data_IF_159358989218
#
_entry.id   IF_159358989218
#
_cell.length_a   1.000
_cell.length_b   1.000
_cell.length_c   1.000
_cell.angle_alpha   90.00
_cell.angle_beta   90.00
_cell.angle_gamma   90.00
#
_symmetry.space_group_name_H-M   'P 1'
#
loop_
_entity.id
_entity.type
_entity.pdbx_description
1 polymer ?
#
# COMPACT_ATOMS: atom_id res chain seq x y z
N UNK A 1 -1.74 2.34 10.13
CA UNK A 1 -2.02 2.14 10.17
C UNK A 1 -2.20 3.60 8.75
N UNK A 2 -1.87 3.28 7.37
CA UNK A 2 -2.31 4.52 6.31
C UNK A 2 -3.79 4.90 6.17
N UNK A 3 -4.24 5.63 7.29
CA UNK A 3 -5.93 6.50 7.14
C UNK A 3 -5.56 6.73 5.88
N UNK A 4 -6.49 6.27 4.89
CA UNK A 4 -6.98 6.79 3.71
C UNK A 4 -7.41 7.83 3.41
N UNK A 5 -7.93 8.27 4.58
CA UNK A 5 -8.56 9.87 4.97
C UNK A 5 -7.93 11.04 4.68
N UNK A 6 -7.57 11.57 3.69
CA UNK A 6 -6.87 12.51 3.72
C UNK A 6 -7.52 13.87 4.70
N UNK A 7 -7.93 14.41 5.54
CA UNK A 7 -7.79 15.20 6.42
C UNK A 7 -7.40 16.99 5.88
N UNK A 8 -6.59 16.72 5.03
CA UNK A 8 -5.92 18.10 4.26
C UNK A 8 -6.51 18.26 3.70
N UNK A 9 -7.70 17.62 2.87
CA UNK A 9 -8.63 18.20 1.51
C UNK A 9 -9.24 19.35 2.14
N UNK A 10 -9.99 18.78 3.40
CA UNK A 10 -10.53 20.14 3.67
C UNK A 10 -10.11 21.42 4.66
N UNK A 11 -9.14 21.31 4.81
CA UNK A 11 -8.20 22.10 5.17
C UNK A 11 -7.79 23.16 3.99
N UNK A 12 -7.73 22.38 2.72
CA UNK A 12 -6.99 23.18 2.00
C UNK A 12 -8.74 23.56 1.14
N UNK A 13 -9.60 23.11 1.34
CA UNK A 13 -10.88 23.47 0.73
C UNK A 13 -11.45 24.94 1.71
N UNK A 14 -11.03 24.99 3.29
CA UNK A 14 -11.23 26.06 3.76
C UNK A 14 -10.60 27.28 3.50
N UNK A 15 -9.00 26.93 3.48
CA UNK A 15 -8.04 27.62 2.64
C UNK A 15 -9.13 28.54 1.70
N UNK A 16 -8.97 27.94 0.69
CA UNK A 16 -10.02 28.71 -0.56
C UNK A 16 -11.10 29.29 -0.68
N UNK A 17 -12.07 28.82 0.43
CA UNK A 17 -13.14 29.43 1.06
C UNK A 17 -12.56 31.43 1.20
N UNK A 18 -11.48 31.07 2.43
CA UNK A 18 -11.27 32.43 2.91
C UNK A 18 -10.45 33.02 1.92
N UNK A 19 -9.47 32.63 0.99
CA UNK A 19 -9.10 33.58 0.52
C UNK A 19 -10.40 34.26 -0.73
N UNK A 20 -11.16 33.23 -1.06
CA UNK A 20 -12.40 34.21 -2.11
C UNK A 20 -13.13 34.83 -1.58
N UNK A 21 -13.46 34.32 -0.13
CA UNK A 21 -14.44 35.88 0.98
C UNK A 21 -13.22 37.01 1.37
N UNK A 22 -12.21 36.87 1.22
CA UNK A 22 -10.79 37.99 1.30
C UNK A 22 -11.16 38.49 0.05
N UNK A 23 -11.13 38.08 -1.13
CA UNK A 23 -11.45 39.08 -2.55
C UNK A 23 -12.61 39.69 -2.50
N UNK A 24 -13.93 38.96 -2.07
CA UNK A 24 -14.85 39.63 -1.94
C UNK A 24 -15.22 40.74 -0.75
N UNK A 25 -14.32 41.04 -0.02
CA UNK A 25 -14.15 41.87 1.36
C UNK A 25 -13.52 43.21 0.22
N UNK A 26 -12.64 42.95 -0.88
CA UNK A 26 -12.15 43.84 -1.76
C UNK A 26 -12.54 44.47 -3.36
N UNK A 27 -13.82 44.05 -2.98
CA UNK A 27 -14.73 43.83 -4.29
C UNK A 27 -15.22 43.17 -5.40
N UNK A 28 -14.55 42.09 -5.21
CA UNK A 28 -14.92 40.66 -5.94
C UNK A 28 -16.13 40.21 -5.74
N UNK A 29 -16.68 39.71 -6.55
CA UNK A 29 -18.53 39.45 -6.98
C UNK A 29 -18.20 38.23 -7.43
N UNK A 30 -18.15 37.25 -6.10
CA UNK A 30 -17.51 35.71 -6.07
C UNK A 30 -18.29 34.86 -5.24
N UNK A 31 -19.75 35.47 -4.62
CA UNK A 31 -20.70 34.67 -4.08
C UNK A 31 -20.72 33.40 -4.77
N UNK A 32 -21.10 33.24 -6.16
CA UNK A 32 -21.31 31.74 -6.29
C UNK A 32 -20.53 30.97 -6.24
N UNK A 33 -18.79 31.08 -5.96
CA UNK A 33 -17.72 30.04 -6.09
C UNK A 33 -17.58 30.20 -4.62
N UNK A 34 -17.52 30.87 -3.46
CA UNK A 34 -18.29 30.63 -2.01
C UNK A 34 -18.90 29.77 -1.85
N UNK A 35 -20.46 30.08 -2.20
CA UNK A 35 -21.53 29.07 -2.27
C UNK A 35 -20.98 27.39 -2.52
N UNK A 36 -20.72 27.64 -3.83
CA UNK A 36 -20.45 26.01 -4.67
C UNK A 36 -19.13 25.47 -3.80
N UNK A 37 -18.43 25.97 -3.17
CA UNK A 37 -17.20 25.69 -2.37
C UNK A 37 -17.52 24.88 -1.00
N UNK A 38 -18.50 25.95 -0.80
CA UNK A 38 -19.27 25.53 0.72
C UNK A 38 -20.16 24.39 0.64
N UNK A 39 -20.80 24.27 -0.64
CA UNK A 39 -22.01 22.46 -0.73
C UNK A 39 -20.56 21.63 -0.67
N UNK A 40 -19.64 21.73 -1.80
CA UNK A 40 -18.75 20.73 -1.83
C UNK A 40 -18.05 20.50 -1.32
N UNK A 41 -17.74 21.38 0.04
CA UNK A 41 -17.37 20.83 1.68
C UNK A 41 -18.47 19.97 2.62
N UNK A 42 -19.37 20.05 2.16
CA UNK A 42 -20.78 19.81 2.80
C UNK A 42 -21.01 18.05 2.52
N UNK A 43 -20.90 17.80 1.11
CA UNK A 43 -20.96 16.56 0.36
C UNK A 43 -19.60 15.72 0.32
N UNK A 44 -18.78 16.70 0.75
CA UNK A 44 -17.45 15.38 0.89
C UNK A 44 -17.42 15.22 2.39
N UNK A 45 -17.95 16.02 3.03
CA UNK A 45 -17.98 15.73 4.54
C UNK A 45 -19.05 14.54 5.28
N UNK A 46 -20.04 14.51 4.17
CA UNK A 46 -21.62 13.73 4.64
C UNK A 46 -20.52 12.65 3.79
N UNK A 47 -20.10 12.70 2.73
CA UNK A 47 -19.64 11.09 2.10
C UNK A 47 -18.44 10.81 3.07
N UNK A 48 -17.95 11.18 3.85
CA UNK A 48 -16.72 10.86 4.59
C UNK A 48 -17.66 10.42 5.98
N UNK A 49 -18.35 10.72 6.91
CA UNK A 49 -19.44 10.30 7.36
C UNK A 49 -20.00 8.69 7.55
N UNK A 50 -20.74 8.83 5.92
CA UNK A 50 -20.87 7.48 5.24
C UNK A 50 -19.81 6.48 5.27
N UNK A 51 -18.79 7.05 4.85
CA UNK A 51 -17.40 5.94 4.64
C UNK A 51 -17.00 5.27 5.66
N UNK A 52 -16.87 6.39 6.75
CA UNK A 52 -16.25 5.82 8.49
C UNK A 52 -17.01 5.23 9.08
N UNK A 53 -18.89 5.26 8.65
CA UNK A 53 -19.70 4.45 9.26
C UNK A 53 -19.59 2.85 9.00
N UNK A 54 -19.60 3.16 7.16
CA UNK A 54 -19.44 1.74 6.83
C UNK A 54 -18.32 0.82 7.64
N UNK A 55 -17.44 2.12 7.21
CA UNK A 55 -15.59 0.82 8.15
C UNK A 55 -15.81 0.52 9.31
N UNK A 56 -16.69 1.81 10.25
CA UNK A 56 -16.70 0.34 11.60
C UNK A 56 -18.38 -0.35 12.03
N UNK A 57 -19.08 0.03 11.04
CA UNK A 57 -19.82 -1.53 10.91
C UNK A 57 -19.09 -2.72 10.17
N UNK A 58 -18.19 -2.40 9.16
CA UNK A 58 -17.35 -4.02 8.72
C UNK A 58 -16.54 -4.00 10.56
N UNK A 59 -15.73 -3.48 11.17
CA UNK A 59 -15.01 -3.43 11.82
C UNK A 59 -15.70 -4.59 12.88
N UNK A 60 -17.10 -3.81 13.56
CA UNK A 60 -18.01 -4.84 14.50
C UNK A 60 -18.55 -6.16 13.63
N UNK A 61 -19.03 -6.09 12.31
CA UNK A 61 -19.05 -7.18 11.77
C UNK A 61 -17.82 -8.40 11.54
N UNK A 62 -16.74 -8.02 11.75
CA UNK A 62 -15.62 -8.70 11.33
C UNK A 62 -14.87 -8.72 12.80
N UNK A 63 -15.24 -8.22 14.15
CA UNK A 63 -15.53 -8.79 15.68
C UNK A 63 -16.02 -10.18 16.08
N UNK A 64 -17.37 -10.25 15.18
CA UNK A 64 -18.42 -11.36 15.23
C UNK A 64 -18.04 -12.72 14.80
N UNK A 65 -17.37 -12.59 13.79
CA UNK A 65 -16.86 -14.03 13.59
C UNK A 65 -15.63 -14.03 12.85
N UNK A 66 -14.83 -15.65 12.62
CA UNK A 66 -14.09 -16.38 11.60
C UNK A 66 -12.38 -15.38 11.76
N UNK A 67 -11.45 -16.20 12.03
CA UNK A 67 -10.02 -16.15 11.25
C UNK A 67 -10.09 -16.75 10.04
N UNK A 68 -9.85 -15.82 8.96
CA UNK A 68 -9.80 -16.12 7.74
C UNK A 68 -8.86 -17.29 7.46
N UNK A 69 -9.76 -18.38 6.97
CA UNK A 69 -9.09 -19.57 6.69
C UNK A 69 -8.19 -19.42 5.30
N UNK A 70 -6.92 -19.81 4.86
CA UNK A 70 -6.01 -20.06 4.16
C UNK A 70 -6.47 -20.28 2.76
N UNK A 71 -7.77 -20.96 2.29
CA UNK A 71 -8.56 -20.93 1.10
C UNK A 71 -9.03 -20.06 0.84
N UNK A 72 -9.90 -19.18 2.17
CA UNK A 72 -10.46 -17.79 2.00
C UNK A 72 -9.63 -16.79 1.56
N UNK A 73 -8.28 -16.69 1.76
CA UNK A 73 -7.22 -16.15 1.63
C UNK A 73 -6.90 -15.71 -0.21
N UNK A 74 -6.82 -17.16 -1.03
CA UNK A 74 -7.19 -17.23 -2.09
C UNK A 74 -8.15 -16.31 -2.95
N UNK A 75 -9.32 -16.87 -2.49
CA UNK A 75 -10.64 -16.06 -2.82
C UNK A 75 -10.58 -14.87 -3.15
N UNK A 76 -10.13 -14.60 -1.98
CA UNK A 76 -10.11 -13.23 -1.59
C UNK A 76 -9.21 -12.32 -2.83
N UNK A 77 -7.92 -12.98 -2.88
CA UNK A 77 -6.77 -12.43 -3.90
C UNK A 77 -7.33 -12.15 -5.11
N UNK A 78 -7.96 -13.51 -5.87
CA UNK A 78 -8.73 -13.45 -6.98
C UNK A 78 -9.60 -12.60 -7.23
N UNK A 79 -10.91 -12.20 -6.65
CA UNK A 79 -11.54 -11.54 -6.15
C UNK A 79 -11.18 -9.81 -6.51
N UNK A 80 -10.15 -9.28 -5.74
CA UNK A 80 -9.46 -8.07 -5.82
C UNK A 80 -9.17 -8.19 -7.11
N UNK A 81 -8.21 -9.16 -8.06
CA UNK A 81 -7.64 -8.87 -9.58
C UNK A 81 -8.74 -8.97 -9.95
N UNK A 82 -10.07 -9.39 -9.80
CA UNK A 82 -10.82 -9.26 -10.79
C UNK A 82 -12.17 -8.17 -10.63
N UNK A 83 -11.78 -6.67 -9.94
CA UNK A 83 -12.23 -5.53 -10.00
C UNK A 83 -12.18 -4.95 -11.44
N UNK A 84 -13.17 -4.43 -11.78
CA UNK A 84 -13.44 -3.74 -12.89
C UNK A 84 -12.10 -2.78 -13.38
N UNK A 85 -12.09 -2.29 -12.30
CA UNK A 85 -11.32 -1.01 -12.77
C UNK A 85 -10.11 -0.92 -12.50
N UNK A 86 -9.55 -1.38 -11.30
CA UNK A 86 -8.38 -1.60 -10.77
C UNK A 86 -7.67 -3.09 -10.36
N UNK A 87 -8.53 -4.14 -10.63
CA UNK A 87 -8.11 -5.61 -10.38
C UNK A 87 -7.02 -5.86 -11.22
N UNK A 88 -6.88 -5.37 -12.66
CA UNK A 88 -5.68 -5.44 -13.63
C UNK A 88 -4.03 -5.15 -12.93
N UNK A 89 -4.35 -3.92 -12.38
CA UNK A 89 -3.52 -2.69 -12.65
C UNK A 89 -2.76 -3.36 -11.01
N UNK A 90 -3.35 -3.85 -9.91
CA UNK A 90 -3.46 -4.11 -8.42
C UNK A 90 -2.52 -5.43 -8.86
N UNK A 91 -2.99 -6.28 -10.03
CA UNK A 91 -2.30 -7.62 -10.43
C UNK A 91 -0.84 -7.47 -10.89
N UNK A 92 -0.53 -6.58 -11.74
CA UNK A 92 0.70 -6.45 -12.28
C UNK A 92 1.55 -5.40 -11.21
N UNK A 93 1.25 -4.71 -10.70
CA UNK A 93 2.12 -4.07 -9.71
C UNK A 93 2.82 -5.21 -8.64
N UNK A 94 1.83 -6.11 -8.29
CA UNK A 94 2.28 -7.35 -7.49
C UNK A 94 3.61 -8.38 -8.02
N UNK A 95 3.27 -8.66 -9.47
CA UNK A 95 3.83 -9.43 -10.00
C UNK A 95 5.19 -8.62 -10.11
N UNK A 96 5.09 -7.62 -10.69
CA UNK A 96 6.34 -6.83 -10.79
C UNK A 96 6.91 -6.58 -9.35
N UNK A 97 6.62 -6.76 -8.34
CA UNK A 97 7.46 -6.61 -6.74
C UNK A 97 7.95 -7.78 -6.90
N UNK A 98 7.30 -9.00 -7.10
CA UNK A 98 7.91 -10.12 -6.95
C UNK A 98 9.20 -10.74 -7.59
N UNK A 99 8.86 -10.00 -8.99
CA UNK A 99 9.83 -10.51 -10.05
C UNK A 99 11.26 -9.78 -9.56
N UNK A 100 10.71 -8.70 -9.43
CA UNK A 100 11.78 -7.44 -8.69
C UNK A 100 12.65 -8.41 -7.34
N UNK A 101 11.87 -8.98 -6.45
CA UNK A 101 12.53 -9.86 -5.34
C UNK A 101 13.51 -10.97 -5.56
N UNK A 102 12.65 -11.80 -6.53
CA UNK A 102 13.83 -12.79 -7.04
C UNK A 102 15.02 -12.18 -7.93
N UNK A 103 15.02 -11.18 -8.33
CA UNK A 103 16.28 -10.88 -9.22
C UNK A 103 17.35 -10.48 -8.12
N UNK A 104 16.97 -9.93 -7.02
CA UNK A 104 17.70 -9.39 -6.08
C UNK A 104 18.36 -10.43 -5.09
N UNK A 105 17.63 -11.79 -5.08
CA UNK A 105 17.90 -12.59 -4.08
C UNK A 105 18.81 -13.53 -4.81
N UNK A 106 18.43 -13.26 -6.45
CA UNK A 106 19.39 -14.50 -7.08
C UNK A 106 21.23 -13.51 -7.15
N UNK A 107 21.34 -12.08 -6.91
CA UNK A 107 22.75 -11.35 -7.28
C UNK A 107 23.52 -12.26 -5.67
N UNK A 108 23.12 -12.67 -4.61
CA UNK A 108 23.74 -13.48 -3.49
C UNK A 108 24.46 -14.39 -3.78
N UNK A 109 24.46 -14.95 -4.62
CA UNK A 109 25.00 -16.55 -4.79
C UNK A 109 26.26 -15.79 -5.62
N UNK A 110 27.37 -15.08 -4.62
CA UNK A 110 28.71 -14.87 -5.62
C UNK A 110 28.96 -16.70 -5.71
N UNK A 111 29.53 -17.08 -6.76
CA UNK A 111 30.08 -18.69 -7.22
C UNK A 111 32.10 -17.82 -6.96
N UNK A 112 32.26 -18.12 -5.89
CA UNK A 112 33.73 -17.92 -5.91
C UNK A 112 34.59 -19.08 -6.16
N UNK A 113 35.59 -19.08 -7.42
CA UNK A 113 36.50 -20.41 -7.83
C UNK A 113 37.40 -20.21 -6.83
N UNK A 114 37.82 -21.07 -5.59
CA UNK A 114 39.54 -20.56 -5.06
C UNK A 114 40.07 -21.16 -6.02
N UNK A 115 41.32 -20.92 -5.80
CA UNK A 115 42.50 -21.45 -6.32
C UNK A 115 43.11 -22.38 -5.84
N UNK A 116 43.71 -23.22 -6.75
CA UNK A 116 44.10 -24.57 -6.63
C UNK A 116 44.98 -24.57 -5.54
N UNK A 117 45.59 -23.39 -5.16
CA UNK A 117 46.98 -23.57 -3.66
C UNK A 117 45.94 -23.25 -2.27
N UNK A 118 44.70 -22.87 -2.61
CA UNK A 118 44.19 -22.70 -1.64
C UNK A 118 42.91 -23.94 -0.79
N UNK A 119 43.29 -24.78 -2.01
CA UNK A 119 43.05 -26.35 -1.51
C UNK A 119 43.63 -27.02 -0.37
N UNK A 120 45.09 -26.88 0.06
CA UNK A 120 45.78 -27.12 0.42
C UNK A 120 45.96 -26.49 1.94
N UNK A 121 44.84 -25.75 2.48
CA UNK A 121 44.83 -24.74 3.55
C UNK A 121 44.02 -25.99 4.48
N UNK A 122 44.97 -26.23 5.76
CA UNK A 122 44.22 -27.40 6.52
C UNK A 122 42.69 -27.08 6.85
N UNK A 123 42.49 -25.49 7.49
CA UNK A 123 40.83 -25.16 7.49
C UNK A 123 40.10 -25.62 6.75
N UNK A 124 40.84 -25.63 4.99
CA UNK A 124 39.54 -25.96 4.05
C UNK A 124 39.49 -27.47 3.75
N UNK A 125 40.93 -28.24 4.23
CA UNK A 125 40.59 -29.60 4.04
C UNK A 125 39.51 -29.94 5.39
N UNK A 126 39.73 -29.73 6.57
CA UNK A 126 38.82 -29.83 7.62
C UNK A 126 37.25 -29.30 7.41
N UNK A 127 37.28 -28.69 6.43
CA UNK A 127 35.63 -28.30 6.31
C UNK A 127 35.53 -28.98 5.40
N UNK A 128 36.08 -29.48 4.19
CA UNK A 128 35.68 -30.25 3.85
C UNK A 128 34.85 -31.88 3.86
N UNK A 129 35.71 -32.12 4.81
CA UNK A 129 35.41 -33.15 5.60
C UNK A 129 34.10 -33.42 6.63
N UNK A 130 34.18 -32.33 7.07
CA UNK A 130 32.91 -31.78 7.65
C UNK A 130 31.69 -32.46 7.00
N UNK A 131 31.49 -31.72 5.78
CA UNK A 131 30.77 -31.20 4.58
C UNK A 131 30.40 -32.84 4.09
N UNK A 132 31.33 -33.60 4.13
CA UNK A 132 31.72 -34.96 3.64
C UNK A 132 30.65 -36.04 4.25
N UNK A 133 30.56 -35.81 5.66
CA UNK A 133 30.34 -37.13 6.25
C UNK A 133 28.92 -36.39 7.23
N UNK A 134 28.20 -35.29 6.56
CA UNK A 134 26.49 -34.97 6.60
C UNK A 134 26.04 -35.25 5.30
N UNK A 135 26.47 -36.07 4.34
CA UNK A 135 25.28 -36.61 2.95
C UNK A 135 25.52 -38.34 3.18
#
# INVERSE_FOLDING_TARGET
AILPVNDDFIEYLQYFIREEQMKQSTGAQNTEIIDSRERLKDDYNKEMGLYKKTLEEQKNSINSSQSVKPDEIFVLIETLYELPITGKQIKQQVDGIRIGQTRFGAQRETFVELPAKAASSKVMLELKEIVSTQS
#
